data_IF_860647225308
#
_entry.id   IF_860647225308
#
_cell.length_a   1.000
_cell.length_b   1.000
_cell.length_c   1.000
_cell.angle_alpha   90.00
_cell.angle_beta   90.00
_cell.angle_gamma   90.00
#
_symmetry.space_group_name_H-M   'P 1'
#
loop_
_entity.id
_entity.type
_entity.pdbx_description
1 polymer ?
#
# COMPACT_ATOMS: atom_id res chain seq x y z
N UNK A 1 43.09 -27.98 35.25
CA UNK A 1 43.93 -28.86 34.67
C UNK A 1 44.35 -29.84 35.15
N UNK A 2 45.31 -31.02 34.89
CA UNK A 2 45.27 -32.16 33.66
C UNK A 2 44.51 -33.35 34.24
N UNK A 3 44.41 -34.08 33.12
CA UNK A 3 44.74 -35.13 31.74
C UNK A 3 43.71 -35.77 31.53
N UNK A 4 42.68 -36.06 30.68
CA UNK A 4 43.09 -36.60 29.43
C UNK A 4 43.00 -38.14 29.15
N UNK A 5 42.21 -38.68 29.06
CA UNK A 5 42.26 -39.72 27.70
C UNK A 5 40.83 -40.47 26.82
N UNK A 6 40.55 -40.31 25.83
CA UNK A 6 40.03 -40.78 24.33
C UNK A 6 38.66 -42.06 24.36
N UNK A 7 38.05 -41.21 23.91
CA UNK A 7 37.51 -41.65 22.32
C UNK A 7 37.37 -43.25 21.95
N UNK A 8 36.31 -43.86 22.06
CA UNK A 8 36.00 -45.11 21.05
C UNK A 8 34.97 -45.18 20.43
N UNK A 9 34.92 -44.58 18.68
CA UNK A 9 34.52 -44.76 17.62
C UNK A 9 33.93 -46.56 17.06
N UNK A 10 33.54 -47.11 16.95
CA UNK A 10 33.08 -48.39 16.51
C UNK A 10 32.42 -48.12 14.66
N UNK A 11 33.04 -47.84 13.83
CA UNK A 11 32.69 -48.33 12.68
C UNK A 11 33.25 -49.67 12.30
N UNK A 12 31.80 -50.00 11.69
CA UNK A 12 31.68 -51.91 11.09
C UNK A 12 31.82 -51.69 9.57
N UNK A 13 32.77 -52.11 8.95
CA UNK A 13 33.01 -52.30 7.55
C UNK A 13 32.95 -53.61 7.04
N UNK A 14 32.35 -53.94 6.12
CA UNK A 14 32.08 -55.49 5.39
C UNK A 14 32.88 -55.05 4.38
N UNK A 15 33.91 -55.72 3.34
CA UNK A 15 33.62 -56.07 2.16
C UNK A 15 34.03 -57.63 1.50
N UNK A 16 33.49 -57.79 0.24
CA UNK A 16 34.30 -58.56 -0.46
C UNK A 16 33.29 -58.66 -1.67
N UNK A 17 34.51 -58.15 -2.56
CA UNK A 17 35.33 -58.83 -3.17
C UNK A 17 34.03 -59.46 -5.07
N UNK A 18 34.26 -58.37 -5.85
CA UNK A 18 34.95 -58.36 -7.38
C UNK A 18 35.12 -59.89 -8.01
N UNK A 19 34.86 -59.83 -9.39
CA UNK A 19 35.01 -59.96 -10.91
C UNK A 19 34.21 -59.85 -11.65
N UNK A 20 34.19 -58.27 -12.58
CA UNK A 20 34.69 -58.66 -14.21
C UNK A 20 35.20 -59.86 -14.75
N UNK A 21 34.95 -59.97 -16.28
CA UNK A 21 35.39 -59.38 -17.41
C UNK A 21 34.27 -59.06 -18.26
N UNK A 22 34.72 -58.17 -18.72
CA UNK A 22 34.96 -58.36 -20.75
C UNK A 22 34.22 -57.91 -21.50
N UNK A 23 33.68 -57.69 -22.16
CA UNK A 23 34.03 -56.65 -23.64
C UNK A 23 33.75 -56.56 -25.00
N UNK A 24 32.83 -55.94 -25.77
CA UNK A 24 32.81 -55.34 -27.01
C UNK A 24 32.30 -56.71 -28.20
N UNK A 25 31.12 -55.94 -28.86
CA UNK A 25 30.69 -56.60 -30.24
C UNK A 25 29.67 -56.15 -30.95
N UNK A 26 29.93 -54.96 -32.03
CA UNK A 26 28.82 -54.45 -32.82
C UNK A 26 28.26 -55.55 -34.13
N UNK A 27 27.14 -55.21 -34.04
CA UNK A 27 26.28 -55.38 -35.81
C UNK A 27 25.17 -54.42 -35.60
N UNK A 28 24.59 -53.80 -36.72
CA UNK A 28 23.93 -53.28 -37.53
C UNK A 28 23.21 -54.33 -38.50
N UNK A 29 21.43 -53.48 -38.28
CA UNK A 29 21.20 -53.84 -39.64
C UNK A 29 20.06 -53.17 -40.01
N UNK A 30 19.81 -52.49 -41.24
CA UNK A 30 19.37 -51.29 -41.89
C UNK A 30 18.07 -51.99 -42.78
N UNK A 31 17.09 -51.00 -42.75
CA UNK A 31 15.87 -50.57 -43.42
C UNK A 31 15.15 -51.86 -43.83
N UNK A 32 13.43 -51.32 -43.81
CA UNK A 32 12.63 -51.11 -45.08
C UNK A 32 11.45 -50.72 -45.08
N UNK A 33 10.97 -49.46 -45.55
CA UNK A 33 9.72 -48.38 -45.52
C UNK A 33 8.54 -49.01 -46.32
N UNK A 34 7.41 -48.63 -45.90
CA UNK A 34 5.97 -49.25 -46.74
C UNK A 34 5.06 -47.91 -46.51
N UNK A 35 4.25 -47.27 -46.69
CA UNK A 35 2.85 -46.80 -47.04
C UNK A 35 2.23 -46.41 -45.77
N UNK A 36 1.84 -44.78 -46.02
CA UNK A 36 0.43 -43.80 -45.75
C UNK A 36 -0.81 -44.63 -46.59
N UNK A 37 -1.78 -44.67 -45.66
CA UNK A 37 -2.58 -43.67 -45.87
C UNK A 37 -3.22 -42.39 -45.13
N UNK A 38 -3.48 -41.54 -45.86
CA UNK A 38 -4.47 -40.23 -45.83
C UNK A 38 -5.62 -40.51 -44.50
N UNK A 39 -5.29 -39.97 -43.63
CA UNK A 39 -6.43 -39.82 -42.37
C UNK A 39 -7.02 -38.51 -42.62
N UNK A 40 -8.42 -37.81 -42.58
CA UNK A 40 -8.48 -36.44 -42.66
C UNK A 40 -8.45 -36.12 -41.54
N UNK A 41 -8.22 -34.92 -41.09
CA UNK A 41 -8.62 -33.89 -40.36
C UNK A 41 -9.79 -33.65 -39.97
N UNK A 42 -9.78 -34.30 -38.59
CA UNK A 42 -11.13 -33.84 -37.81
C UNK A 42 -10.41 -32.91 -36.49
N UNK A 43 -10.52 -31.59 -36.54
CA UNK A 43 -10.69 -30.75 -35.35
C UNK A 43 -11.26 -31.19 -34.21
N UNK A 44 -10.16 -31.87 -33.26
CA UNK A 44 -10.54 -32.14 -31.90
C UNK A 44 -10.10 -30.80 -30.88
N UNK A 45 -10.67 -30.06 -30.66
CA UNK A 45 -10.65 -28.90 -29.53
C UNK A 45 -9.77 -29.45 -28.21
N UNK A 46 -8.06 -29.30 -28.51
CA UNK A 46 -7.91 -29.28 -27.39
C UNK A 46 -7.82 -28.22 -26.24
N UNK A 47 -9.14 -28.92 -25.56
CA UNK A 47 -9.52 -28.17 -24.33
C UNK A 47 -8.13 -27.86 -23.27
N UNK A 48 -7.35 -26.68 -23.28
CA UNK A 48 -6.07 -26.65 -22.33
C UNK A 48 -6.69 -26.78 -20.88
N UNK A 49 -6.58 -27.47 -19.94
CA UNK A 49 -6.96 -27.70 -18.99
C UNK A 49 -5.73 -27.10 -18.25
N UNK A 50 -5.56 -26.00 -17.99
CA UNK A 50 -4.27 -25.76 -17.33
C UNK A 50 -4.20 -26.15 -15.74
N UNK A 51 -3.12 -26.88 -15.47
CA UNK A 51 -3.41 -27.47 -14.13
C UNK A 51 -2.72 -26.36 -12.96
N UNK A 52 -3.68 -26.16 -12.15
CA UNK A 52 -3.48 -24.75 -10.78
C UNK A 52 -2.01 -25.78 -9.91
N UNK A 53 -1.23 -25.13 -9.20
CA UNK A 53 -0.52 -25.42 -8.14
C UNK A 53 -1.51 -26.13 -7.02
N UNK A 54 -2.49 -25.26 -7.09
CA UNK A 54 -3.83 -25.50 -5.94
C UNK A 54 -4.34 -27.49 -6.07
N UNK A 55 -3.94 -27.86 -7.20
CA UNK A 55 -3.99 -29.10 -7.72
C UNK A 55 -3.03 -30.33 -7.36
N UNK A 56 -2.13 -30.05 -7.25
CA UNK A 56 -0.77 -30.22 -6.61
C UNK A 56 -0.56 -30.71 -5.57
N UNK A 57 -0.80 -29.36 -4.40
CA UNK A 57 -0.98 -29.54 -3.11
C UNK A 57 -2.36 -30.46 -2.53
N UNK A 58 -3.43 -30.40 -2.95
CA UNK A 58 -4.93 -30.63 -2.26
C UNK A 58 -5.59 -32.17 -2.89
N UNK A 59 -4.92 -32.50 -3.62
CA UNK A 59 -5.53 -33.68 -4.04
C UNK A 59 -6.79 -33.92 -4.81
N UNK A 60 -7.39 -34.78 -6.08
CA UNK A 60 -8.58 -33.98 -6.26
C UNK A 60 -9.66 -34.27 -5.16
N UNK A 61 -10.92 -33.52 -4.70
CA UNK A 61 -11.92 -33.80 -4.53
C UNK A 61 -12.87 -34.31 -5.30
N UNK A 62 -13.35 -35.27 -5.22
CA UNK A 62 -14.52 -36.35 -5.86
C UNK A 62 -15.56 -35.66 -6.34
N UNK A 63 -15.55 -35.51 -7.81
CA UNK A 63 -16.78 -34.73 -8.13
C UNK A 63 -17.57 -35.92 -8.48
N UNK A 64 -18.42 -36.50 -7.68
CA UNK A 64 -19.55 -37.58 -8.12
C UNK A 64 -20.25 -37.52 -9.29
N UNK A 65 -19.30 -38.35 -10.07
CA UNK A 65 -19.86 -38.88 -11.49
C UNK A 65 -21.25 -39.45 -11.63
N UNK A 66 -22.86 -38.22 -12.26
CA UNK A 66 -23.78 -38.96 -12.31
C UNK A 66 -23.61 -39.71 -13.63
N UNK A 67 -24.64 -40.88 -13.88
CA UNK A 67 -24.38 -41.72 -15.00
C UNK A 67 -25.26 -40.88 -15.81
N UNK A 68 -25.31 -41.40 -17.30
CA UNK A 68 -25.75 -40.88 -18.30
C UNK A 68 -26.88 -41.79 -18.61
N UNK A 69 -28.35 -40.67 -18.09
CA UNK A 69 -29.59 -40.52 -18.74
C UNK A 69 -29.87 -40.88 -20.31
N UNK A 70 -30.48 -42.27 -20.52
CA UNK A 70 -31.24 -42.76 -21.87
C UNK A 70 -31.65 -41.91 -22.33
N UNK A 71 -31.42 -41.66 -23.86
CA UNK A 71 -31.95 -40.53 -24.67
C UNK A 71 -33.63 -40.96 -24.67
N UNK A 72 -34.23 -40.38 -24.62
CA UNK A 72 -35.77 -39.46 -24.80
C UNK A 72 -36.03 -39.84 -25.97
N UNK A 73 -37.15 -40.80 -26.45
CA UNK A 73 -37.82 -41.00 -27.68
C UNK A 73 -38.74 -39.46 -27.69
N UNK A 74 -38.56 -38.52 -28.38
CA UNK A 74 -39.22 -37.52 -28.88
C UNK A 74 -38.60 -36.40 -29.55
N UNK A 75 -37.82 -36.43 -30.58
CA UNK A 75 -37.05 -35.12 -31.28
C UNK A 75 -38.53 -34.72 -32.28
N UNK A 76 -38.67 -33.43 -32.60
CA UNK A 76 -39.24 -32.57 -33.27
C UNK A 76 -38.24 -32.44 -34.38
N UNK A 77 -39.09 -32.47 -35.59
CA UNK A 77 -38.41 -32.89 -37.17
C UNK A 77 -37.72 -31.24 -37.23
N UNK A 78 -36.14 -31.22 -37.52
CA UNK A 78 -35.72 -30.15 -38.08
C UNK A 78 -35.73 -29.53 -39.28
N UNK A 79 -36.71 -28.45 -39.34
CA UNK A 79 -36.66 -27.30 -40.53
C UNK A 79 -35.04 -27.23 -41.56
N UNK A 80 -35.00 -26.92 -42.79
CA UNK A 80 -34.00 -26.76 -43.50
C UNK A 80 -33.80 -25.54 -43.03
N UNK A 81 -32.28 -25.18 -42.93
CA UNK A 81 -31.76 -23.56 -42.75
C UNK A 81 -31.79 -22.91 -44.20
N UNK A 82 -31.94 -21.74 -44.33
CA UNK A 82 -32.09 -20.59 -44.97
C UNK A 82 -30.39 -20.57 -45.36
N UNK A 83 -30.37 -20.03 -47.01
CA UNK A 83 -28.99 -20.16 -47.67
C UNK A 83 -28.28 -18.74 -47.55
N UNK A 84 -27.71 -18.61 -47.26
CA UNK A 84 -26.42 -16.77 -46.98
C UNK A 84 -26.74 -16.39 -48.40
N UNK A 85 -27.14 -14.92 -48.48
CA UNK A 85 -26.73 -14.12 -49.37
C UNK A 85 -25.21 -13.44 -49.06
N UNK A 86 -24.69 -13.11 -50.28
CA UNK A 86 -23.30 -12.48 -50.13
C UNK A 86 -23.26 -11.15 -49.93
N UNK A 87 -21.70 -10.14 -49.81
CA UNK A 87 -21.49 -9.79 -48.74
C UNK A 87 -21.41 -8.01 -49.33
N UNK A 88 -22.26 -6.96 -48.64
CA UNK A 88 -22.16 -6.09 -49.80
C UNK A 88 -20.67 -4.94 -49.35
N UNK A 89 -20.46 -4.28 -50.20
CA UNK A 89 -19.22 -3.21 -50.00
C UNK A 89 -19.19 -2.46 -48.67
N UNK A 90 -17.90 -2.34 -47.87
CA UNK A 90 -17.72 -1.65 -46.56
C UNK A 90 -18.05 -0.12 -47.16
N UNK A 91 -18.61 1.02 -46.49
CA UNK A 91 -18.40 2.23 -46.17
C UNK A 91 -17.57 2.41 -45.47
N UNK A 92 -17.09 3.68 -45.82
CA UNK A 92 -15.16 4.53 -45.69
C UNK A 92 -15.85 5.15 -44.13
N UNK A 93 -14.91 4.71 -42.85
CA UNK A 93 -15.02 5.03 -41.62
C UNK A 93 -14.08 6.89 -41.46
N UNK A 94 -14.95 7.31 -41.04
CA UNK A 94 -14.61 8.73 -40.91
C UNK A 94 -13.61 8.58 -40.02
N UNK A 95 -12.54 9.48 -40.21
CA UNK A 95 -11.07 9.85 -39.06
C UNK A 95 -11.39 9.73 -37.38
N UNK A 96 -10.62 9.43 -36.94
CA UNK A 96 -10.84 9.18 -35.19
C UNK A 96 -10.33 10.64 -35.04
N UNK A 97 -10.50 11.34 -33.93
CA UNK A 97 -10.05 12.37 -33.19
C UNK A 97 -8.83 11.91 -32.66
N UNK A 98 -7.76 12.77 -32.90
CA UNK A 98 -6.33 12.37 -32.35
C UNK A 98 -6.32 12.02 -30.63
N UNK A 99 -5.64 10.79 -30.11
CA UNK A 99 -5.41 10.85 -28.99
C UNK A 99 -5.10 11.47 -27.94
N UNK A 100 -5.61 12.00 -26.64
CA UNK A 100 -4.66 13.16 -25.95
C UNK A 100 -3.39 12.76 -26.14
N UNK A 101 -2.73 13.81 -26.15
CA UNK A 101 -0.97 13.75 -26.09
C UNK A 101 -1.22 13.62 -24.05
N UNK A 102 -0.79 12.55 -23.29
CA UNK A 102 -0.06 12.23 -22.23
C UNK A 102 1.11 12.86 -22.02
N UNK A 103 0.66 14.03 -20.82
CA UNK A 103 1.63 14.60 -20.16
C UNK A 103 2.68 13.98 -19.51
N UNK A 104 3.65 13.07 -19.63
CA UNK A 104 4.75 12.41 -19.01
C UNK A 104 5.08 13.29 -17.45
N UNK A 105 4.46 12.96 -16.57
CA UNK A 105 4.67 13.34 -15.11
C UNK A 105 5.79 12.80 -14.54
N UNK A 106 6.66 14.14 -14.97
CA UNK A 106 8.27 14.06 -14.34
C UNK A 106 8.45 13.22 -12.86
N UNK A 107 8.90 11.89 -12.43
CA UNK A 107 8.57 11.53 -11.06
C UNK A 107 9.83 12.83 -10.36
N UNK A 108 9.52 12.28 -9.14
CA UNK A 108 10.34 13.23 -8.49
C UNK A 108 11.38 11.91 -8.02
N UNK A 109 12.34 12.68 -7.99
CA UNK A 109 13.35 11.94 -8.14
C UNK A 109 13.95 12.32 -6.32
N UNK A 110 14.22 10.87 -5.38
CA UNK A 110 14.60 10.67 -4.46
C UNK A 110 16.39 10.90 -4.01
N UNK A 111 15.65 11.77 -2.71
CA UNK A 111 17.29 12.43 -2.04
C UNK A 111 18.16 11.76 -1.78
N UNK A 112 19.47 10.90 -2.07
CA UNK A 112 20.74 10.23 -1.30
C UNK A 112 20.89 10.49 0.02
N UNK A 113 20.23 11.11 0.51
CA UNK A 113 20.04 11.03 2.01
C UNK A 113 18.54 11.23 2.49
N UNK A 114 17.48 10.70 2.16
CA UNK A 114 16.16 10.09 1.99
C UNK A 114 15.84 9.58 3.49
N UNK A 115 14.98 9.52 4.09
CA UNK A 115 14.47 8.87 5.58
C UNK A 115 13.81 7.35 5.20
N UNK A 116 13.83 6.32 5.22
CA UNK A 116 13.51 5.25 4.79
C UNK A 116 12.35 4.88 6.13
N UNK A 117 11.27 4.48 5.51
CA UNK A 117 10.23 3.82 6.53
C UNK A 117 10.30 2.28 6.16
N UNK A 118 10.25 1.75 7.16
CA UNK A 118 10.40 0.46 7.03
C UNK A 118 9.13 -0.17 7.10
N UNK A 119 8.46 -0.24 6.43
CA UNK A 119 6.58 -1.32 6.53
C UNK A 119 6.74 -2.63 6.22
N UNK A 120 6.73 -3.45 7.85
CA UNK A 120 6.67 -5.18 7.61
C UNK A 120 4.99 -5.67 8.22
N UNK A 121 4.53 -6.84 7.44
CA UNK A 121 3.98 -7.46 8.14
C UNK A 121 3.27 -8.42 6.91
N UNK A 122 2.08 -8.92 7.24
CA UNK A 122 0.82 -9.43 6.24
C UNK A 122 0.19 -9.17 5.05
N UNK A 123 -0.41 -9.39 4.48
CA UNK A 123 -0.64 -8.95 3.27
C UNK A 123 -1.79 -7.44 2.95
N UNK A 124 -1.90 -7.19 4.60
CA UNK A 124 -2.16 -5.89 4.69
C UNK A 124 -1.66 -4.82 4.81
N UNK A 125 0.01 -5.33 5.22
CA UNK A 125 1.17 -4.64 5.47
C UNK A 125 1.30 -4.10 3.72
N UNK A 126 1.26 -5.48 2.96
CA UNK A 126 1.85 -5.19 1.69
C UNK A 126 0.60 -4.53 0.82
N UNK A 127 -0.48 -3.95 1.52
CA UNK A 127 -1.55 -3.54 0.64
C UNK A 127 -1.38 -1.91 1.11
N UNK A 128 -0.46 -1.92 2.61
CA UNK A 128 -0.38 -0.69 3.21
C UNK A 128 1.13 -0.14 2.36
N UNK A 129 1.78 -0.34 2.44
CA UNK A 129 3.30 -0.22 1.72
C UNK A 129 2.87 0.41 0.10
N UNK A 130 1.78 -0.02 -0.94
CA UNK A 130 1.38 0.87 -1.62
C UNK A 130 0.75 1.83 -1.60
N UNK A 131 -0.12 2.02 -0.16
CA UNK A 131 -0.62 3.37 -0.23
C UNK A 131 0.01 4.13 0.04
N UNK A 132 1.33 3.77 0.88
CA UNK A 132 2.36 4.58 1.33
C UNK A 132 3.24 5.29 0.23
N UNK A 133 4.01 4.30 -0.51
CA UNK A 133 4.46 4.56 -1.68
C UNK A 133 3.60 5.84 -2.68
N UNK A 134 2.18 5.73 -2.85
CA UNK A 134 1.68 6.43 -3.16
C UNK A 134 1.22 7.81 -2.34
N UNK A 135 1.86 7.74 -1.20
CA UNK A 135 1.22 8.87 -0.28
C UNK A 135 2.37 9.65 -0.23
N UNK A 136 3.74 9.53 -0.59
CA UNK A 136 4.89 9.99 -0.70
C UNK A 136 5.72 9.87 -1.67
N UNK A 137 5.43 9.48 -3.05
CA UNK A 137 5.13 9.64 -4.56
C UNK A 137 6.58 10.98 -4.75
N UNK A 138 5.48 11.90 -3.95
CA UNK A 138 6.14 13.16 -4.54
C UNK A 138 6.83 14.44 -3.36
N UNK A 139 7.42 13.25 -2.20
CA UNK A 139 7.92 13.41 -0.93
C UNK A 139 9.45 13.06 -0.86
N UNK A 140 10.63 14.11 -2.04
CA UNK A 140 12.05 13.38 -1.88
C UNK A 140 12.81 13.08 -1.48
N UNK A 141 12.10 13.22 0.49
CA UNK A 141 12.98 12.81 1.20
C UNK A 141 12.66 12.05 1.95
N UNK A 142 11.86 11.06 1.05
CA UNK A 142 11.28 9.89 2.19
C UNK A 142 11.44 9.07 0.98
N UNK A 143 11.78 7.67 1.50
CA UNK A 143 11.78 6.12 0.48
C UNK A 143 11.29 4.92 1.91
N UNK A 144 9.80 4.39 1.24
CA UNK A 144 9.29 3.33 1.83
C UNK A 144 10.05 2.06 0.98
N UNK A 145 9.93 1.53 2.68
CA UNK A 145 10.59 0.03 2.26
C UNK A 145 9.85 -0.97 2.72
N UNK A 146 9.02 -1.75 1.71
CA UNK A 146 8.12 -2.56 2.30
C UNK A 146 8.73 -4.09 2.13
N UNK A 147 8.50 -4.90 3.45
CA UNK A 147 8.80 -6.48 3.59
C UNK A 147 7.20 -7.05 3.99
N UNK A 148 6.59 -7.75 3.32
CA UNK A 148 5.29 -8.24 3.64
C UNK A 148 5.66 -9.96 2.92
N UNK A 149 4.74 -11.05 3.89
CA UNK A 149 4.57 -11.88 3.72
C UNK A 149 3.38 -12.65 3.83
N UNK A 150 2.31 -12.67 2.75
CA UNK A 150 1.35 -12.64 2.59
C UNK A 150 0.29 -13.30 3.33
N UNK A 151 0.70 -14.97 3.79
CA UNK A 151 -0.25 -15.83 4.60
C UNK A 151 0.86 -15.82 6.26
N UNK A 152 1.76 -15.09 6.69
CA UNK A 152 2.23 -14.99 7.73
C UNK A 152 1.47 -14.06 9.04
N UNK A 153 2.30 -14.48 9.94
CA UNK A 153 1.75 -13.45 11.03
C UNK A 153 2.33 -14.02 12.63
N UNK A 154 2.43 -13.88 13.87
CA UNK A 154 3.03 -14.03 14.64
C UNK A 154 2.73 -15.50 15.31
N UNK A 155 1.88 -15.98 14.90
CA UNK A 155 1.34 -17.17 15.51
C UNK A 155 2.27 -18.17 14.93
N UNK A 156 2.74 -18.60 13.92
CA UNK A 156 3.49 -19.35 12.54
C UNK A 156 4.87 -18.89 12.59
N UNK A 157 5.74 -19.28 13.46
CA UNK A 157 7.32 -18.63 13.28
C UNK A 157 7.94 -20.06 12.41
N UNK A 158 7.04 -21.16 12.28
CA UNK A 158 7.29 -22.25 11.79
C UNK A 158 7.61 -21.99 10.51
N UNK A 159 6.53 -21.38 9.85
CA UNK A 159 6.37 -20.18 8.49
C UNK A 159 7.05 -19.36 8.12
N UNK A 160 7.04 -18.28 8.97
CA UNK A 160 7.75 -17.04 8.71
C UNK A 160 8.13 -16.40 9.68
N UNK A 161 9.60 -16.39 9.76
CA UNK A 161 10.35 -16.03 11.31
C UNK A 161 10.27 -14.46 11.55
N UNK A 162 9.32 -13.84 11.75
CA UNK A 162 9.45 -12.85 11.89
C UNK A 162 10.08 -11.37 12.52
N UNK A 163 10.43 -12.19 14.00
CA UNK A 163 11.42 -12.08 14.51
C UNK A 163 12.75 -11.75 14.25
N UNK A 164 13.03 -12.86 13.36
CA UNK A 164 14.49 -12.89 13.24
C UNK A 164 14.36 -11.73 11.82
N UNK A 165 13.48 -11.65 10.94
CA UNK A 165 13.49 -11.18 9.41
C UNK A 165 13.58 -9.48 10.36
N UNK A 166 12.69 -9.10 11.28
CA UNK A 166 12.74 -7.66 11.53
C UNK A 166 13.77 -7.40 11.99
N UNK A 167 14.88 -8.04 12.62
CA UNK A 167 16.27 -7.49 12.93
C UNK A 167 16.94 -7.32 11.24
N UNK A 168 17.16 -8.55 10.48
CA UNK A 168 18.07 -8.40 9.43
C UNK A 168 17.17 -6.78 8.64
N UNK A 169 16.15 -6.47 8.69
CA UNK A 169 15.48 -5.77 7.90
C UNK A 169 16.07 -4.44 8.69
N UNK A 170 15.94 -4.43 9.45
CA UNK A 170 16.33 -2.63 10.61
C UNK A 170 18.06 -2.77 10.18
N UNK A 171 18.64 -4.01 10.36
CA UNK A 171 20.43 -3.44 10.13
C UNK A 171 20.81 -3.42 9.02
N UNK A 172 19.73 -3.70 7.82
CA UNK A 172 20.19 -3.39 6.71
C UNK A 172 19.80 -1.96 6.08
N UNK A 173 18.45 -1.79 6.27
CA UNK A 173 17.75 -0.62 5.60
C UNK A 173 18.05 0.74 6.32
N UNK A 174 18.44 0.10 8.01
CA UNK A 174 18.74 1.52 8.83
C UNK A 174 17.45 2.55 8.75
N UNK A 175 16.54 2.13 9.21
CA UNK A 175 15.10 2.98 9.22
C UNK A 175 14.92 3.99 9.77
N UNK A 176 14.28 5.12 9.45
CA UNK A 176 14.45 6.24 10.20
C UNK A 176 12.95 5.90 11.24
N UNK A 177 12.06 4.83 10.69
CA UNK A 177 10.70 4.43 11.42
C UNK A 177 10.56 2.95 11.08
N UNK A 178 9.61 2.53 11.91
CA UNK A 178 9.10 1.24 11.64
C UNK A 178 7.73 1.31 11.85
N UNK A 179 6.90 0.45 10.49
CA UNK A 179 5.89 0.78 10.21
C UNK A 179 5.09 -0.70 10.66
N UNK A 180 4.11 -1.41 11.73
CA UNK A 180 3.76 -2.40 11.56
C UNK A 180 2.65 -2.74 11.32
N UNK A 181 1.97 -3.75 10.40
CA UNK A 181 0.33 -4.30 9.91
C UNK A 181 0.58 -5.65 10.09
N UNK A 182 0.11 -6.64 10.99
CA UNK A 182 -0.23 -8.05 11.51
C UNK A 182 -1.20 -8.33 12.05
N UNK A 183 -1.79 -9.46 12.15
CA UNK A 183 -2.43 -9.93 12.87
C UNK A 183 -3.93 -10.98 12.11
N UNK A 184 -3.78 -10.65 10.53
CA UNK A 184 -4.91 -10.93 9.69
C UNK A 184 -5.03 -12.40 9.82
N UNK A 185 -3.82 -13.13 9.75
CA UNK A 185 -3.90 -14.40 9.60
C UNK A 185 -3.51 -15.60 11.24
N UNK A 186 -3.56 -14.54 12.25
CA UNK A 186 -2.86 -15.00 13.77
C UNK A 186 -4.14 -15.68 14.34
N UNK A 187 -5.42 -15.38 13.82
CA UNK A 187 -6.81 -16.13 14.16
C UNK A 187 -6.97 -17.61 14.23
N UNK A 188 -5.88 -18.30 14.44
CA UNK A 188 -5.27 -20.02 14.54
C UNK A 188 -5.30 -20.49 15.72
N UNK A 189 -4.70 -22.09 16.16
CA UNK A 189 -4.59 -22.38 17.08
C UNK A 189 -2.51 -21.99 17.15
N UNK A 190 -2.17 -22.11 18.40
CA UNK A 190 -0.69 -21.72 18.38
C UNK A 190 -0.09 -22.71 19.12
N UNK A 191 1.29 -23.24 18.42
CA UNK A 191 1.79 -24.08 19.49
C UNK A 191 2.91 -23.05 20.20
N UNK A 192 3.11 -23.59 21.36
CA UNK A 192 3.56 -22.71 22.56
C UNK A 192 4.89 -23.61 23.04
N UNK A 193 5.92 -23.23 23.74
CA UNK A 193 6.93 -24.56 24.76
C UNK A 193 5.72 -25.41 25.80
N UNK A 194 4.43 -24.78 26.04
CA UNK A 194 3.76 -25.45 27.44
C UNK A 194 2.58 -26.48 26.53
N UNK A 195 2.63 -26.20 25.21
CA UNK A 195 2.34 -27.21 24.68
C UNK A 195 1.06 -26.73 23.45
N UNK A 196 -0.39 -26.57 22.97
CA UNK A 196 -1.18 -26.34 21.83
C UNK A 196 -2.37 -25.15 22.38
N UNK A 197 -2.25 -24.03 22.24
CA UNK A 197 -3.23 -23.13 23.11
C UNK A 197 -4.45 -22.54 21.55
N UNK A 198 -5.47 -22.80 22.17
CA UNK A 198 -6.61 -22.52 20.93
C UNK A 198 -7.24 -21.24 20.77
N UNK A 199 -7.23 -20.81 19.54
CA UNK A 199 -7.65 -19.37 19.44
C UNK A 199 -9.00 -19.27 20.39
N UNK A 200 -8.96 -17.86 21.22
CA UNK A 200 -9.39 -17.18 22.28
C UNK A 200 -9.57 -17.82 23.73
N UNK A 201 -8.18 -18.99 23.79
CA UNK A 201 -8.06 -18.88 25.57
C UNK A 201 -7.27 -18.20 25.53
N UNK A 202 -7.17 -17.74 26.99
CA UNK A 202 -6.54 -16.70 27.76
C UNK A 202 -5.00 -17.34 27.44
N UNK A 203 -4.83 -18.37 27.72
CA UNK A 203 -3.33 -18.88 27.49
C UNK A 203 -2.43 -18.31 26.00
N UNK A 204 -3.81 -18.30 25.07
CA UNK A 204 -3.36 -18.10 23.67
C UNK A 204 -3.13 -16.80 23.54
N UNK A 205 -4.07 -15.35 24.68
CA UNK A 205 -3.89 -14.26 25.04
C UNK A 205 -2.78 -14.01 25.39
N UNK A 206 -2.32 -14.41 26.57
CA UNK A 206 -1.34 -14.30 26.99
C UNK A 206 0.04 -14.67 26.04
N UNK A 207 0.16 -15.72 25.31
CA UNK A 207 1.46 -15.90 24.75
C UNK A 207 1.29 -15.21 23.38
N UNK A 208 0.49 -14.43 22.66
CA UNK A 208 0.44 -13.53 21.77
C UNK A 208 0.84 -12.33 22.32
N UNK A 209 0.27 -11.58 23.21
CA UNK A 209 0.39 -10.90 23.87
C UNK A 209 1.96 -10.86 23.98
N UNK A 210 2.42 -11.74 24.76
CA UNK A 210 4.13 -12.08 24.71
C UNK A 210 5.05 -11.56 23.69
N UNK A 211 4.31 -12.41 22.39
CA UNK A 211 5.31 -12.33 21.20
C UNK A 211 5.03 -10.80 20.20
N UNK A 212 3.50 -10.24 20.93
CA UNK A 212 3.62 -8.48 20.60
C UNK A 212 4.52 -7.68 20.74
N UNK A 213 4.86 -8.06 22.59
CA UNK A 213 5.39 -6.63 23.12
C UNK A 213 7.17 -7.48 22.69
N UNK A 214 7.21 -8.65 22.95
CA UNK A 214 8.72 -8.49 21.84
C UNK A 214 8.83 -8.05 21.12
N UNK A 215 8.23 -8.63 19.95
CA UNK A 215 8.08 -7.92 18.63
C UNK A 215 8.22 -6.33 18.75
N UNK A 216 7.32 -5.30 19.43
CA UNK A 216 7.32 -4.12 19.30
C UNK A 216 9.34 -3.58 20.29
N UNK A 217 9.59 -4.68 20.98
CA UNK A 217 10.42 -4.27 22.23
C UNK A 217 11.87 -3.84 20.94
N UNK A 218 11.87 -5.12 20.14
CA UNK A 218 13.10 -5.25 19.00
C UNK A 218 13.52 -4.09 18.08
N UNK A 219 11.88 -3.10 17.92
CA UNK A 219 12.03 -1.69 17.39
C UNK A 219 12.66 -0.23 18.67
N UNK A 220 11.85 -0.19 19.49
CA UNK A 220 12.07 0.55 20.40
C UNK A 220 13.24 1.21 21.36
N UNK A 221 13.47 -0.49 21.98
CA UNK A 221 15.14 -0.43 22.33
C UNK A 221 15.91 -0.55 21.26
N UNK A 222 15.95 -0.45 19.69
CA UNK A 222 17.18 0.59 19.50
C UNK A 222 16.64 2.18 19.55
N UNK A 223 15.74 2.51 19.93
CA UNK A 223 15.12 4.10 19.86
C UNK A 223 14.98 4.49 18.53
N UNK A 224 14.47 3.13 17.71
CA UNK A 224 13.32 3.66 16.12
C UNK A 224 12.03 3.48 16.65
N UNK A 225 11.61 4.65 16.45
CA UNK A 225 10.01 5.34 16.26
C UNK A 225 9.05 3.87 15.76
N UNK A 226 7.79 3.61 15.95
CA UNK A 226 6.91 2.35 15.72
C UNK A 226 5.92 2.87 15.66
N UNK A 227 5.50 2.59 14.75
CA UNK A 227 3.95 2.50 14.89
C UNK A 227 3.30 1.30 14.48
N UNK A 228 2.45 0.79 14.84
CA UNK A 228 1.63 -0.20 14.98
C UNK A 228 -0.15 -0.12 14.67
N UNK A 229 -0.05 -0.29 13.26
CA UNK A 229 -1.42 -0.42 12.53
C UNK A 229 -2.11 -1.10 12.58
N UNK A 230 -3.67 -0.99 13.28
CA UNK A 230 -4.84 -1.74 13.71
C UNK A 230 -5.49 -2.78 12.01
N UNK A 231 -5.81 -3.51 12.53
CA UNK A 231 -6.48 -4.59 11.34
C UNK A 231 -7.68 -3.89 11.68
N UNK A 232 -8.27 -3.72 9.89
CA UNK A 232 -10.01 -3.09 9.74
C UNK A 232 -10.58 -4.44 9.58
N UNK A 233 -11.88 -3.76 9.66
CA UNK A 233 -13.20 -4.86 9.63
C UNK A 233 -13.15 -5.90 8.12
N UNK A 234 -13.54 -6.79 8.28
CA UNK A 234 -13.95 -7.96 7.20
C UNK A 234 -15.05 -8.70 7.54
N UNK A 235 -15.83 -9.13 5.90
CA UNK A 235 -17.25 -9.12 6.07
C UNK A 235 -17.35 -10.44 6.30
N UNK A 236 -16.45 -11.50 7.10
CA UNK A 236 -17.22 -12.18 7.91
C UNK A 236 -17.18 -11.24 9.56
N UNK A 237 -18.53 -11.80 10.14
CA UNK A 237 -18.94 -11.29 11.45
C UNK A 237 -17.72 -11.68 12.02
N UNK A 238 -17.73 -12.98 12.35
CA UNK A 238 -16.63 -13.47 13.03
C UNK A 238 -15.20 -12.94 13.27
N UNK A 239 -14.77 -12.61 11.66
CA UNK A 239 -13.28 -11.70 11.74
C UNK A 239 -13.38 -10.82 12.33
N UNK A 240 -14.73 -10.02 12.13
CA UNK A 240 -14.72 -8.37 12.32
C UNK A 240 -14.46 -8.50 13.84
N UNK A 241 -15.07 -9.37 14.84
CA UNK A 241 -15.16 -9.38 16.35
C UNK A 241 -13.79 -9.56 16.79
N UNK A 242 -13.08 -10.74 16.01
CA UNK A 242 -12.01 -11.10 16.56
C UNK A 242 -10.44 -9.65 16.28
N UNK A 243 -10.44 -9.27 14.82
CA UNK A 243 -10.19 -7.94 14.38
C UNK A 243 -10.03 -7.03 15.38
N UNK A 244 -11.38 -6.45 16.20
CA UNK A 244 -11.74 -5.31 17.46
C UNK A 244 -11.19 -6.06 18.90
N UNK A 245 -11.10 -7.80 18.89
CA UNK A 245 -10.14 -7.75 20.19
C UNK A 245 -9.06 -8.16 19.98
N UNK A 246 -8.17 -8.28 18.77
CA UNK A 246 -6.62 -8.03 18.29
C UNK A 246 -6.36 -6.30 18.55
N UNK A 247 -7.20 -5.47 18.18
CA UNK A 247 -6.84 -4.15 18.05
C UNK A 247 -6.50 -3.78 19.51
N UNK A 248 -7.51 -4.08 20.42
CA UNK A 248 -7.25 -3.66 21.72
C UNK A 248 -6.25 -4.57 22.46
N UNK A 249 -6.10 -5.43 22.13
CA UNK A 249 -4.44 -5.86 22.10
C UNK A 249 -3.44 -5.41 21.74
N UNK A 250 -3.14 -5.11 20.27
CA UNK A 250 -2.55 -4.07 19.80
C UNK A 250 -1.89 -3.15 20.62
N UNK A 251 -3.20 -2.05 21.04
CA UNK A 251 -3.19 -0.91 21.19
C UNK A 251 -2.10 -0.50 22.59
N UNK A 252 -2.62 -1.82 23.91
CA UNK A 252 -2.34 -1.77 24.64
C UNK A 252 -0.84 -1.74 24.89
N UNK A 253 -0.30 -2.69 23.70
CA UNK A 253 1.05 -3.75 23.83
C UNK A 253 1.99 -2.29 23.77
N UNK A 254 1.50 -1.68 22.68
CA UNK A 254 2.24 -0.69 21.94
C UNK A 254 2.62 0.74 22.61
N UNK A 255 1.44 0.76 23.67
CA UNK A 255 1.61 1.97 25.23
C UNK A 255 2.41 1.57 25.66
N UNK A 256 2.43 0.12 25.82
CA UNK A 256 3.69 -0.14 26.95
C UNK A 256 5.25 -0.48 26.61
N UNK A 257 5.23 -0.46 25.28
CA UNK A 257 6.65 -0.48 24.42
C UNK A 257 6.92 0.92 24.09
N UNK A 258 6.75 1.69 24.19
CA UNK A 258 6.22 2.88 23.73
C UNK A 258 6.63 3.11 22.33
N UNK A 259 5.88 2.49 21.57
CA UNK A 259 5.04 2.38 20.09
C UNK A 259 3.74 3.34 20.41
N UNK A 260 3.40 3.76 18.98
CA UNK A 260 2.02 4.14 18.79
C UNK A 260 1.26 3.18 17.99
N UNK A 261 -0.42 2.94 18.41
CA UNK A 261 -1.15 2.53 17.45
C UNK A 261 -1.91 3.46 16.71
N UNK A 262 -1.69 3.22 15.40
CA UNK A 262 -2.66 3.98 14.51
C UNK A 262 -4.24 2.98 14.21
N UNK A 263 -5.33 3.43 14.88
CA UNK A 263 -6.53 3.36 15.04
C UNK A 263 -7.16 3.65 13.32
N UNK A 264 -7.65 2.79 12.53
CA UNK A 264 -8.10 3.11 11.04
C UNK A 264 -9.54 2.47 11.15
N UNK A 265 -10.18 1.79 12.38
CA UNK A 265 -11.43 0.97 12.42
C UNK A 265 -12.24 2.15 11.50
N UNK A 266 -12.43 2.92 12.05
CA UNK A 266 -13.83 4.02 12.04
C UNK A 266 -13.42 4.76 10.22
N UNK A 267 -12.36 4.07 9.55
CA UNK A 267 -12.40 4.31 7.86
C UNK A 267 -12.61 3.39 7.06
N UNK A 268 -12.97 2.36 7.69
CA UNK A 268 -13.11 0.48 7.36
C UNK A 268 -14.81 0.11 7.20
N UNK A 269 -15.34 0.89 8.38
CA UNK A 269 -17.11 0.39 8.53
C UNK A 269 -17.73 1.55 8.61
N UNK A 270 -18.99 1.27 8.20
CA UNK A 270 -20.23 2.06 8.42
C UNK A 270 -20.22 2.98 9.66
N UNK A 271 -21.53 3.94 9.90
CA UNK A 271 -21.36 4.59 10.95
C UNK A 271 -22.27 3.38 12.24
N UNK A 272 -22.62 2.45 11.66
CA UNK A 272 -22.93 1.42 12.64
C UNK A 272 -22.01 0.53 13.00
N UNK A 273 -20.99 0.59 12.46
CA UNK A 273 -19.81 -0.49 12.91
C UNK A 273 -19.27 -1.77 12.11
N UNK A 274 -20.29 -2.11 11.23
CA UNK A 274 -20.69 -2.60 10.25
C UNK A 274 -19.43 -2.55 9.19
N UNK A 275 -19.28 -4.46 8.46
CA UNK A 275 -18.32 -3.96 7.38
C UNK A 275 -18.44 -3.23 6.60
N UNK A 276 -17.75 -2.35 5.21
CA UNK A 276 -18.11 -1.70 4.53
C UNK A 276 -17.26 -2.46 3.14
N UNK A 277 -18.07 -2.61 1.63
CA UNK A 277 -17.52 -2.70 0.64
C UNK A 277 -17.17 -1.24 -0.14
N UNK A 278 -17.48 -0.11 0.37
CA UNK A 278 -17.55 1.42 -0.47
C UNK A 278 -17.66 2.21 0.84
N UNK A 279 -17.31 2.89 0.71
CA UNK A 279 -17.11 4.39 1.77
C UNK A 279 -16.19 5.20 1.07
N UNK A 280 -16.16 6.34 1.71
CA UNK A 280 -15.08 7.93 1.27
C UNK A 280 -13.65 7.77 0.70
N UNK A 281 -12.89 8.24 0.38
CA UNK A 281 -11.77 8.19 0.06
C UNK A 281 -11.43 9.41 0.64
N UNK A 282 -9.80 9.54 0.47
CA UNK A 282 -9.17 10.51 1.19
C UNK A 282 -9.64 11.98 0.75
N UNK A 283 -10.27 12.11 -0.27
CA UNK A 283 -11.10 12.93 -0.88
C UNK A 283 -12.82 13.33 -0.49
N UNK A 284 -13.07 12.30 0.63
CA UNK A 284 -14.66 12.50 0.50
C UNK A 284 -15.62 11.96 -0.30
N UNK A 285 -14.58 11.26 -1.49
CA UNK A 285 -15.84 10.81 -2.57
C UNK A 285 -16.15 9.16 -2.52
N UNK A 286 -17.36 8.66 -2.52
CA UNK A 286 -17.77 7.68 -2.34
C UNK A 286 -17.09 6.45 -3.54
N UNK A 287 -16.25 5.49 -2.88
CA UNK A 287 -15.50 4.81 -3.87
C UNK A 287 -15.46 3.09 -3.50
N UNK A 288 -15.09 2.14 -4.00
CA UNK A 288 -14.96 0.76 -3.41
C UNK A 288 -13.47 0.58 -2.30
N UNK A 289 -13.89 0.18 -1.64
CA UNK A 289 -12.52 0.03 -0.54
C UNK A 289 -11.92 -1.40 -0.25
N UNK A 290 -12.94 -2.32 -0.27
CA UNK A 290 -12.75 -3.56 -0.59
C UNK A 290 -13.00 -4.30 -2.21
N UNK A 291 -12.03 -5.53 -2.09
CA UNK A 291 -12.27 -6.58 -3.24
C UNK A 291 -13.47 -7.40 -3.03
N UNK A 292 -14.08 -7.94 -3.80
CA UNK A 292 -15.25 -8.66 -3.77
C UNK A 292 -15.09 -9.64 -2.81
N UNK A 293 -13.61 -10.02 -2.50
CA UNK A 293 -13.56 -11.50 -1.31
C UNK A 293 -13.86 -11.12 -0.26
N UNK A 294 -14.14 -9.38 0.54
CA UNK A 294 -14.43 -8.88 1.53
C UNK A 294 -12.87 -9.01 2.86
N UNK A 295 -12.03 -9.18 1.90
CA UNK A 295 -10.73 -9.19 2.72
C UNK A 295 -9.43 -8.59 2.12
N UNK A 296 -9.66 -8.38 0.94
CA UNK A 296 -8.03 -7.30 0.17
C UNK A 296 -8.72 -6.13 0.18
N UNK A 297 -8.07 -5.01 -0.07
CA UNK A 297 -7.86 -3.37 -0.27
C UNK A 297 -8.00 -3.37 -1.66
N UNK A 298 -8.83 -2.49 -2.29
CA UNK A 298 -8.24 -2.01 -3.40
C UNK A 298 -7.56 -0.77 -3.37
N UNK A 299 -7.39 -0.15 -5.14
CA UNK A 299 -5.95 0.80 -4.25
C UNK A 299 -6.42 2.34 -3.73
N UNK A 300 -7.92 2.68 -3.88
CA UNK A 300 -8.73 3.39 -2.79
C UNK A 300 -8.62 2.71 -1.32
N UNK A 301 -9.02 1.72 -1.13
CA UNK A 301 -8.57 1.36 0.36
C UNK A 301 -7.38 0.99 0.99
N UNK A 302 -6.34 1.08 0.08
CA UNK A 302 -5.10 0.83 0.45
C UNK A 302 -4.36 2.68 0.35
N UNK A 303 -4.61 3.41 -0.53
CA UNK A 303 -4.61 4.54 -0.28
C UNK A 303 -4.73 5.35 0.84
N UNK A 304 -6.55 5.03 1.52
CA UNK A 304 -7.06 5.60 2.64
C UNK A 304 -6.39 5.05 4.14
N UNK A 305 -6.34 3.29 4.02
CA UNK A 305 -5.24 2.98 4.84
C UNK A 305 -4.02 3.74 4.90
N UNK A 306 -3.30 4.12 4.15
CA UNK A 306 -1.95 4.85 4.05
C UNK A 306 -2.68 6.47 4.69
N UNK A 307 -3.70 7.00 4.16
CA UNK A 307 -3.84 8.07 4.69
C UNK A 307 -3.65 8.35 6.20
N UNK A 308 -4.41 7.07 7.15
CA UNK A 308 -4.34 7.42 8.70
C UNK A 308 -3.20 7.43 9.20
N UNK A 309 -1.94 6.76 8.68
CA UNK A 309 -0.99 6.69 8.81
C UNK A 309 0.17 8.05 8.50
N UNK A 310 -0.16 8.63 7.64
CA UNK A 310 0.77 9.51 6.96
C UNK A 310 0.68 10.87 7.92
N UNK A 311 -0.26 11.24 9.05
CA UNK A 311 -0.30 11.97 9.85
C UNK A 311 1.20 12.05 11.49
N UNK A 312 1.12 10.62 11.45
CA UNK A 312 2.00 10.33 12.32
C UNK A 312 3.66 10.00 12.09
N UNK A 313 3.25 9.68 10.47
CA UNK A 313 4.71 9.80 10.09
C UNK A 313 5.54 10.92 9.76
N UNK A 314 4.09 12.10 9.08
CA UNK A 314 4.79 13.45 9.09
C UNK A 314 4.98 14.21 10.15
N UNK A 315 4.56 13.79 11.37
CA UNK A 315 5.23 14.71 12.83
C UNK A 315 6.18 13.97 13.00
N UNK A 316 6.51 12.54 12.95
CA UNK A 316 7.96 11.90 13.49
C UNK A 316 9.31 12.30 12.20
N UNK A 317 9.07 12.18 10.71
CA UNK A 317 10.12 12.51 10.11
C UNK A 317 10.55 14.47 9.87
N UNK A 318 9.21 14.85 10.27
CA UNK A 318 8.96 16.46 10.00
C UNK A 318 9.54 16.76 9.08
N UNK A 319 10.47 17.82 8.61
CA UNK A 319 10.53 18.39 6.49
C UNK A 319 10.98 17.30 6.28
N UNK A 320 11.94 16.15 6.37
CA UNK A 320 11.83 15.33 5.59
C UNK A 320 10.77 14.81 4.78
N UNK A 321 9.56 14.61 5.53
CA UNK A 321 8.31 14.30 4.67
C UNK A 321 7.41 14.81 4.17
N UNK A 322 8.05 16.64 3.68
CA UNK A 322 7.62 17.29 3.01
C UNK A 322 7.52 17.22 1.55
N UNK A 323 6.73 17.42 0.73
CA UNK A 323 6.48 17.30 -0.89
C UNK A 323 7.81 18.80 -1.30
N UNK A 324 7.31 19.30 -0.23
CA UNK A 324 8.51 21.43 -0.01
C UNK A 324 9.79 21.34 -0.30
N UNK A 325 9.94 20.12 0.03
CA UNK A 325 11.83 19.93 0.06
C UNK A 325 12.48 20.33 -0.79
N UNK A 326 12.34 19.63 -1.93
CA UNK A 326 13.06 20.42 -2.96
C UNK A 326 13.06 21.52 -3.96
N UNK A 327 11.61 21.91 -3.19
CA UNK A 327 11.41 23.58 -3.18
C UNK A 327 12.59 24.74 -2.96
N UNK A 328 12.93 24.38 -1.61
CA UNK A 328 14.02 25.40 -0.74
C UNK A 328 15.27 24.80 -1.11
N UNK A 329 15.40 24.34 -2.34
CA UNK A 329 16.53 25.00 -2.74
C UNK A 329 16.45 26.25 -3.48
N UNK A 330 17.92 27.23 -3.06
CA UNK A 330 18.19 28.19 -3.54
C UNK A 330 17.19 28.95 -4.95
N UNK A 331 17.42 28.15 -5.77
CA UNK A 331 16.86 28.35 -7.02
C UNK A 331 15.15 28.25 -8.08
N UNK A 332 14.45 28.01 -6.14
CA UNK A 332 13.21 27.79 -6.78
C UNK A 332 11.82 28.66 -5.65
N UNK A 333 12.97 29.21 -3.97
CA UNK A 333 12.11 29.70 -3.49
C UNK A 333 11.29 30.38 -4.52
N UNK A 334 9.98 30.61 -3.60
CA UNK A 334 9.30 31.46 -4.60
C UNK A 334 9.18 32.79 -4.31
N UNK A 335 9.84 33.99 -5.17
CA UNK A 335 9.77 35.09 -4.87
C UNK A 335 8.84 35.89 -4.28
N UNK A 336 8.99 35.66 -3.00
CA UNK A 336 7.90 36.42 -2.12
C UNK A 336 8.32 37.54 -2.73
N UNK A 337 7.38 38.09 -3.35
CA UNK A 337 6.50 39.68 -4.04
C UNK A 337 6.12 40.00 -2.24
N UNK A 338 7.01 40.33 -1.61
CA UNK A 338 6.90 41.85 -0.65
C UNK A 338 6.09 42.44 -1.63
N UNK A 339 4.47 42.49 -1.57
CA UNK A 339 3.99 43.11 -1.78
C UNK A 339 3.97 44.06 -0.53
N UNK A 340 4.83 44.93 -0.19
CA UNK A 340 4.99 45.68 0.63
C UNK A 340 3.44 46.33 0.91
N UNK A 341 3.25 45.44 2.27
CA UNK A 341 1.57 45.98 2.57
C UNK A 341 2.83 47.32 3.59
N UNK A 342 2.34 48.32 3.61
CA UNK A 342 2.58 49.42 4.81
C UNK A 342 2.28 48.58 6.59
N UNK A 343 3.51 48.45 6.96
CA UNK A 343 3.11 47.99 8.45
C UNK A 343 3.39 46.75 9.22
N UNK A 344 4.18 46.03 7.78
CA UNK A 344 4.65 44.74 8.44
C UNK A 344 6.03 44.83 8.41
N UNK A 345 7.00 44.80 9.94
CA UNK A 345 8.07 45.11 10.16
C UNK A 345 8.83 43.53 9.97
N UNK A 346 9.90 43.46 9.10
CA UNK A 346 10.60 42.36 8.10
C UNK A 346 11.22 41.17 9.35
N UNK A 347 10.48 40.18 9.70
CA UNK A 347 12.03 39.03 10.77
C UNK A 347 13.08 39.76 10.32
N UNK A 348 13.90 40.01 11.39
CA UNK A 348 15.25 40.33 11.53
C UNK A 348 15.39 39.31 12.57
N UNK A 349 16.84 38.87 11.50
CA UNK A 349 17.35 37.46 12.71
C UNK A 349 17.81 37.50 13.84
N UNK A 350 17.39 36.86 14.87
CA UNK A 350 18.31 36.79 16.07
C UNK A 350 19.75 36.63 16.08
N UNK A 351 20.60 36.03 15.16
CA UNK A 351 22.07 35.70 14.74
C UNK A 351 23.03 37.04 14.24
N UNK A 352 22.22 37.74 14.00
CA UNK A 352 22.63 39.13 12.98
C UNK A 352 22.73 40.27 14.41
N UNK A 353 24.03 40.57 15.46
CA UNK A 353 24.27 41.41 16.03
C UNK A 353 24.24 42.90 15.34
N UNK A 354 24.11 43.28 13.82
CA UNK A 354 24.41 44.53 13.39
C UNK A 354 22.65 45.18 13.08
N UNK A 355 21.33 43.73 13.56
CA UNK A 355 20.42 44.13 12.68
C UNK A 355 19.23 44.32 14.33
N UNK A 356 19.48 44.06 16.11
CA UNK A 356 19.25 43.79 16.70
C UNK A 356 18.67 45.38 16.82
N UNK A 357 19.08 46.61 16.42
CA UNK A 357 19.07 47.63 16.42
C UNK A 357 19.04 48.23 18.15
N UNK A 358 20.55 47.46 18.32
CA UNK A 358 21.03 47.62 20.14
C UNK A 358 22.54 48.64 19.82
N UNK A 359 22.41 49.48 18.39
CA UNK A 359 23.04 50.52 18.72
C UNK A 359 23.05 52.04 18.18
N UNK A 360 21.49 51.63 18.31
CA UNK A 360 20.39 52.77 18.30
C UNK A 360 19.56 53.14 19.18
N UNK A 361 19.35 54.30 20.26
CA UNK A 361 17.94 54.13 21.07
C UNK A 361 17.31 54.52 20.10
N UNK A 362 15.83 53.71 20.81
CA UNK A 362 14.61 54.02 20.19
C UNK A 362 14.10 55.56 20.26
N UNK A 363 13.86 56.20 19.16
CA UNK A 363 13.72 57.34 19.04
C UNK A 363 14.67 58.33 18.10
N UNK A 364 16.34 58.03 18.12
CA UNK A 364 16.85 58.96 17.36
C UNK A 364 17.27 59.03 16.18
N UNK A 365 16.37 58.35 14.98
CA UNK A 365 15.96 58.12 14.23
C UNK A 365 14.75 58.67 13.70
N UNK A 366 14.45 59.65 12.90
CA UNK A 366 13.03 60.40 11.96
C UNK A 366 12.47 59.26 11.52
N UNK A 367 11.35 58.42 11.59
CA UNK A 367 11.07 57.67 10.78
C UNK A 367 11.14 58.14 8.92
N UNK A 368 11.45 56.88 8.65
CA UNK A 368 10.88 57.70 6.84
C UNK A 368 9.11 58.05 6.58
N UNK A 369 8.95 59.23 6.80
CA UNK A 369 7.95 59.62 6.20
C UNK A 369 7.23 58.72 4.71
N UNK A 370 6.24 57.78 5.11
CA UNK A 370 5.83 56.88 3.82
C UNK A 370 5.14 58.19 2.82
N UNK A 371 5.17 57.90 1.27
CA UNK A 371 4.87 58.98 0.79
C UNK A 371 3.41 58.89 0.37
N UNK A 372 3.22 57.38 0.83
CA UNK A 372 1.86 56.81 0.22
C UNK A 372 0.98 56.80 1.88
N UNK A 373 -0.56 57.65 1.31
CA UNK A 373 -1.24 57.30 2.73
C UNK A 373 -1.64 56.46 3.08
N UNK A 374 -1.50 55.94 4.69
CA UNK A 374 -1.83 54.28 4.69
C UNK A 374 -3.25 54.07 4.75
N UNK A 375 -3.91 53.08 4.82
CA UNK A 375 -5.39 52.84 4.66
C UNK A 375 -6.47 53.54 6.11
N UNK A 376 -5.49 53.94 7.10
CA UNK A 376 -6.07 54.63 7.86
C UNK A 376 -5.91 56.73 7.74
N UNK A 377 -5.28 56.96 7.14
CA UNK A 377 -4.91 58.31 6.91
C UNK A 377 -6.11 58.65 5.89
N UNK A 378 -6.51 57.85 4.59
CA UNK A 378 -7.51 57.61 3.46
C UNK A 378 -8.80 57.80 4.24
N UNK A 379 -8.63 57.22 5.32
CA UNK A 379 -10.25 57.31 6.00
C UNK A 379 -10.62 58.32 7.12
N UNK A 380 -9.13 58.84 7.60
CA UNK A 380 -9.44 60.01 8.57
C UNK A 380 -9.10 61.33 8.02
N UNK A 381 -8.38 61.78 6.62
CA UNK A 381 -8.41 62.65 6.14
C UNK A 381 -9.41 62.66 4.79
N UNK A 382 -9.60 61.64 4.20
CA UNK A 382 -10.46 61.94 2.85
C UNK A 382 -11.27 61.33 3.15
N UNK A 383 -11.91 60.37 4.63
CA UNK A 383 -13.30 59.98 3.85
C UNK A 383 -13.49 58.91 4.12
N UNK A 384 -12.18 57.99 3.04
CA UNK A 384 -12.46 56.95 1.93
C UNK A 384 -12.21 55.23 2.42
N UNK A 385 -13.32 54.56 2.55
CA UNK A 385 -13.19 53.57 2.72
C UNK A 385 -12.98 52.50 1.52
N UNK A 386 -11.56 51.13 1.50
CA UNK A 386 -11.14 50.68 1.19
C UNK A 386 -12.60 49.43 0.65
N UNK A 387 -12.71 48.93 -0.91
CA UNK A 387 -13.84 48.20 -1.29
C UNK A 387 -13.72 47.12 0.39
N UNK A 388 -15.18 46.83 0.44
CA UNK A 388 -15.55 45.35 0.85
C UNK A 388 -14.91 44.28 0.25
N UNK A 389 -14.08 42.94 0.78
CA UNK A 389 -14.09 41.98 0.30
C UNK A 389 -15.05 41.41 -0.21
N UNK A 390 -15.00 40.30 -0.99
CA UNK A 390 -16.04 40.01 -1.78
C UNK A 390 -16.64 38.86 -1.10
N UNK A 391 -18.08 39.14 -0.49
CA UNK A 391 -19.13 37.86 0.52
C UNK A 391 -18.79 38.49 1.69
N UNK A 392 -18.42 38.94 1.76
CA UNK A 392 -19.12 40.26 2.87
C UNK A 392 -19.86 40.41 3.11
N UNK A 393 -20.32 40.76 4.50
CA UNK A 393 -21.83 41.20 4.73
C UNK A 393 -22.58 42.67 4.32
N UNK A 394 -21.18 43.04 4.01
CA UNK A 394 -21.73 45.09 3.09
C UNK A 394 -21.21 44.93 2.19
N UNK A 395 -20.70 43.79 1.37
CA UNK A 395 -20.13 44.37 -0.16
C UNK A 395 -21.77 43.74 -1.14
N UNK A 396 -22.11 45.33 -1.44
CA UNK A 396 -23.66 45.33 -1.78
C UNK A 396 -23.35 44.88 -3.31
N UNK A 397 -22.66 44.78 -3.98
CA UNK A 397 -22.08 44.44 -5.43
C UNK A 397 -22.89 42.93 -5.91
N UNK A 398 -23.99 43.39 -6.67
CA UNK A 398 -24.40 42.29 -7.45
C UNK A 398 -23.74 41.43 -8.66
N UNK A 399 -23.31 40.29 -8.33
CA UNK A 399 -22.87 40.04 -9.04
C UNK A 399 -23.54 39.81 -10.82
N UNK A 400 -23.08 39.97 -11.83
CA UNK A 400 -23.75 40.70 -13.04
C UNK A 400 -24.50 38.86 -14.01
N UNK A 401 -25.45 39.30 -14.00
CA UNK A 401 -26.82 38.12 -14.45
C UNK A 401 -26.02 37.88 -15.70
N UNK A 402 -25.56 36.15 -15.85
CA UNK A 402 -25.03 36.09 -17.27
C UNK A 402 -25.93 35.83 -18.57
N UNK A 403 -25.65 36.11 -19.42
CA UNK A 403 -26.85 36.38 -20.37
C UNK A 403 -26.91 35.28 -21.31
N UNK A 404 -28.55 34.92 -21.25
CA UNK A 404 -28.85 33.42 -21.87
C UNK A 404 -28.58 33.69 -23.54
N UNK A 405 -28.03 32.12 -24.02
CA UNK A 405 -27.51 31.94 -25.09
C UNK A 405 -28.32 31.77 -26.00
N UNK A 406 -28.25 32.10 -27.06
CA UNK A 406 -29.13 32.71 -27.99
C UNK A 406 -28.81 31.58 -29.20
N UNK A 407 -30.04 30.55 -29.33
CA UNK A 407 -29.57 29.35 -30.29
C UNK A 407 -30.35 30.07 -31.40
N UNK A 408 -29.17 29.49 -32.46
CA UNK A 408 -29.62 30.19 -33.90
C UNK A 408 -29.91 28.96 -34.68
N UNK A 409 -30.57 28.48 -34.67
CA UNK A 409 -31.03 27.64 -35.83
C UNK A 409 -30.69 27.99 -37.45
N UNK A 410 -29.90 26.61 -38.23
CA UNK A 410 -29.55 27.14 -39.27
C UNK A 410 -29.80 25.11 -39.97
#
# INVERSE_FOLDING_TARGET
>A
MPADARLLIMRKRVHWATLRWGAIGTATLVLVFSALPVHVADAQERYYYRRSILDFFFGRRYIQEYPPQAPSQNAPQRQPAPRRKAPSPKAAAAPRPAAPVVVEEKAVEKLANAQKILVVGDFLAGGLGVGMDAAFKDSPGVVVETHSNVASGLVRDDYYDWPQQLTKFMDEAKPAMVIVMLGANDRQQMVTDIGKEKFRTDGWYAEYQRRVVAFGQQVTSRKIPLLWVGLPAFDSPAMTADAVQLNQLFRKQMESVGGEFVDIWDGFVSEGGDFIVTGSDINGQQVRLRTSDGINLTEAGRRKLAFYVEKPVRRILGVQASPDLVRLDTGNAPVIDAVAMPGRTEPISLSDPNLDGGAELLGGRALPVSATKSPRDLLVQDGEMAAPPVGRVDDYRMAPVKPTAQVTIK
#
